data_IF_321048730264
#
_entry.id   IF_321048730264
#
_cell.length_a   1.000
_cell.length_b   1.000
_cell.length_c   1.000
_cell.angle_alpha   90.00
_cell.angle_beta   90.00
_cell.angle_gamma   90.00
#
_symmetry.space_group_name_H-M   'P 1'
#
loop_
_entity.id
_entity.type
_entity.pdbx_description
1 polymer ?
#
# COMPACT_ATOMS: atom_id res chain seq x y z
N UNK A 1 -87.12 -33.65 107.53
CA UNK A 1 -88.27 -33.62 107.11
C UNK A 1 -88.13 -33.90 105.85
N UNK A 2 -88.06 -35.12 105.44
CA UNK A 2 -89.50 -35.39 104.78
C UNK A 2 -89.81 -35.19 103.36
N UNK A 3 -90.14 -36.23 102.71
CA UNK A 3 -90.58 -37.28 102.48
C UNK A 3 -90.38 -37.93 100.99
N UNK A 4 -89.54 -38.86 100.82
CA UNK A 4 -90.57 -40.31 99.70
C UNK A 4 -91.37 -40.04 98.99
N UNK A 5 -90.85 -40.42 97.71
CA UNK A 5 -91.34 -41.38 97.16
C UNK A 5 -91.80 -42.03 95.74
N UNK A 6 -91.01 -42.73 95.17
CA UNK A 6 -91.97 -44.25 94.03
C UNK A 6 -91.55 -44.53 92.64
N UNK A 7 -90.57 -44.83 92.56
CA UNK A 7 -90.69 -45.45 90.98
C UNK A 7 -91.75 -45.98 90.50
N UNK A 8 -92.16 -46.68 89.72
CA UNK A 8 -92.03 -48.26 88.86
C UNK A 8 -91.85 -47.96 87.80
N UNK A 9 -91.22 -49.11 87.26
CA UNK A 9 -90.72 -49.15 85.93
C UNK A 9 -92.10 -50.31 84.96
N UNK A 10 -91.71 -50.81 84.02
CA UNK A 10 -91.02 -50.97 82.83
C UNK A 10 -91.87 -50.84 81.05
N UNK A 11 -91.44 -50.16 80.42
CA UNK A 11 -92.04 -51.23 79.01
C UNK A 11 -90.81 -50.88 77.77
N UNK A 12 -90.42 -52.26 77.45
CA UNK A 12 -89.49 -52.29 76.19
C UNK A 12 -90.34 -51.92 74.92
N UNK A 13 -89.87 -51.26 74.06
CA UNK A 13 -89.82 -51.40 72.66
C UNK A 13 -88.48 -51.01 71.59
N UNK A 14 -88.26 -51.65 70.61
CA UNK A 14 -87.68 -51.57 69.64
C UNK A 14 -86.43 -50.59 68.70
N UNK A 15 -85.66 -50.70 68.21
CA UNK A 15 -84.48 -50.34 67.36
C UNK A 15 -85.36 -50.12 66.29
N UNK A 16 -84.99 -48.57 65.70
CA UNK A 16 -84.71 -48.37 64.15
C UNK A 16 -83.22 -48.31 63.65
N UNK A 17 -83.09 -49.06 62.80
CA UNK A 17 -81.70 -49.13 61.58
C UNK A 17 -81.20 -47.13 62.22
N UNK A 18 -79.44 -47.64 62.17
CA UNK A 18 -78.32 -46.21 61.71
C UNK A 18 -78.09 -46.54 60.45
N UNK A 19 -78.98 -45.61 59.39
CA UNK A 19 -78.63 -45.50 57.98
C UNK A 19 -77.75 -44.24 58.51
N UNK A 20 -76.34 -44.57 58.25
CA UNK A 20 -75.20 -44.03 57.87
C UNK A 20 -75.48 -42.73 56.96
N UNK A 21 -75.47 -41.50 57.54
CA UNK A 21 -75.90 -40.30 56.59
C UNK A 21 -74.12 -39.67 56.44
N UNK A 22 -73.72 -40.42 55.24
CA UNK A 22 -72.64 -39.85 55.00
C UNK A 22 -72.15 -38.16 54.54
N UNK A 23 -71.71 -37.36 55.77
CA UNK A 23 -71.65 -36.24 55.71
C UNK A 23 -70.97 -35.52 54.46
N UNK A 24 -71.69 -34.51 53.63
CA UNK A 24 -71.33 -34.06 52.48
C UNK A 24 -70.08 -33.14 52.66
N UNK A 25 -70.19 -32.97 54.01
CA UNK A 25 -69.04 -32.00 54.96
C UNK A 25 -67.36 -32.75 53.87
N UNK A 26 -67.58 -33.73 54.24
CA UNK A 26 -66.23 -34.38 53.46
C UNK A 26 -65.84 -34.64 52.21
N UNK A 27 -66.44 -34.38 51.76
CA UNK A 27 -66.64 -34.22 50.26
C UNK A 27 -65.65 -32.84 49.62
N UNK A 28 -66.53 -31.94 50.58
CA UNK A 28 -66.33 -30.41 50.13
C UNK A 28 -65.15 -30.56 50.58
N UNK A 29 -64.51 -30.75 51.92
CA UNK A 29 -62.99 -30.54 52.60
C UNK A 29 -62.57 -31.39 51.47
N UNK A 30 -62.37 -32.72 51.04
CA UNK A 30 -61.74 -33.70 50.15
C UNK A 30 -61.09 -32.46 49.00
N UNK A 31 -63.01 -31.94 48.53
CA UNK A 31 -62.57 -31.02 46.94
C UNK A 31 -62.14 -29.62 47.28
N UNK A 32 -61.78 -29.07 48.61
CA UNK A 32 -61.55 -27.68 48.64
C UNK A 32 -59.63 -28.25 48.49
N UNK A 33 -59.45 -29.54 49.55
CA UNK A 33 -57.73 -29.86 49.25
C UNK A 33 -57.09 -30.34 48.33
N UNK A 34 -58.19 -30.69 47.24
CA UNK A 34 -57.92 -31.42 46.55
C UNK A 34 -57.38 -30.19 45.08
N UNK A 35 -58.67 -28.97 45.59
CA UNK A 35 -58.09 -27.87 44.80
C UNK A 35 -57.22 -27.10 45.08
N UNK A 36 -56.72 -26.93 46.31
CA UNK A 36 -55.51 -26.55 46.86
C UNK A 36 -54.25 -27.09 46.40
N UNK A 37 -54.20 -28.14 46.22
CA UNK A 37 -53.33 -28.86 46.11
C UNK A 37 -53.03 -28.88 44.54
N UNK A 38 -53.78 -28.79 43.61
CA UNK A 38 -53.87 -28.25 42.29
C UNK A 38 -53.38 -27.18 42.32
N UNK A 39 -53.89 -26.08 42.84
CA UNK A 39 -53.54 -24.54 42.73
C UNK A 39 -52.27 -24.41 42.95
N UNK A 40 -52.41 -24.95 44.03
CA UNK A 40 -50.29 -25.33 44.74
C UNK A 40 -49.20 -25.77 43.90
N UNK A 41 -49.74 -27.05 43.55
CA UNK A 41 -48.75 -27.54 42.31
C UNK A 41 -49.16 -26.12 40.84
N UNK A 42 -49.93 -25.70 40.23
CA UNK A 42 -50.22 -25.22 39.23
C UNK A 42 -49.38 -23.95 39.42
N UNK A 43 -49.58 -23.17 40.95
CA UNK A 43 -48.57 -22.27 41.11
C UNK A 43 -47.28 -22.56 41.43
N UNK A 44 -46.41 -23.69 41.75
CA UNK A 44 -45.23 -24.21 42.45
C UNK A 44 -44.31 -24.15 40.79
N UNK A 45 -45.28 -24.90 39.86
CA UNK A 45 -44.53 -24.76 38.32
C UNK A 45 -45.19 -23.40 37.57
N UNK A 46 -46.01 -22.66 37.86
CA UNK A 46 -46.04 -21.59 37.46
C UNK A 46 -44.28 -20.19 37.60
N UNK A 47 -44.42 -20.57 39.11
CA UNK A 47 -43.61 -19.42 39.53
C UNK A 47 -42.12 -20.17 39.44
N UNK A 48 -41.39 -21.40 39.29
CA UNK A 48 -40.68 -22.05 39.68
C UNK A 48 -39.64 -21.67 37.95
N UNK A 49 -40.39 -21.60 36.88
CA UNK A 49 -39.54 -21.68 35.58
C UNK A 49 -39.61 -20.46 35.27
N UNK A 50 -39.53 -19.57 36.17
CA UNK A 50 -39.65 -17.99 35.59
C UNK A 50 -38.44 -17.22 36.56
N UNK A 51 -37.17 -16.24 35.84
CA UNK A 51 -36.59 -15.64 36.74
C UNK A 51 -37.07 -14.17 36.68
N UNK A 52 -36.99 -12.84 37.50
CA UNK A 52 -37.34 -11.74 36.64
C UNK A 52 -36.73 -10.91 37.36
N UNK A 53 -36.33 -9.63 37.23
CA UNK A 53 -35.46 -8.63 37.97
C UNK A 53 -36.28 -7.49 37.63
N UNK A 54 -36.52 -6.59 38.19
CA UNK A 54 -36.76 -5.19 38.71
C UNK A 54 -36.04 -4.20 38.28
N UNK A 55 -34.28 -4.54 38.16
CA UNK A 55 -33.28 -4.27 37.64
C UNK A 55 -33.17 -4.35 36.46
N UNK A 56 -33.87 -3.47 35.38
CA UNK A 56 -33.52 -3.82 33.91
C UNK A 56 -33.64 -2.51 33.60
N UNK A 57 -32.73 -1.99 32.30
CA UNK A 57 -32.83 -0.76 31.70
C UNK A 57 -32.83 -1.18 30.10
N UNK A 58 -32.96 -0.42 29.24
CA UNK A 58 -32.93 -0.19 27.88
C UNK A 58 -31.62 0.48 27.72
N UNK A 59 -30.23 -0.31 26.92
CA UNK A 59 -29.50 0.19 26.62
C UNK A 59 -29.24 1.06 24.76
N UNK A 60 -28.48 0.99 24.38
CA UNK A 60 -28.39 1.39 23.01
C UNK A 60 -26.92 1.38 22.61
N UNK A 61 -26.59 1.38 21.45
CA UNK A 61 -25.11 2.09 20.91
C UNK A 61 -25.36 3.51 21.20
N UNK A 62 -24.42 4.24 21.88
CA UNK A 62 -24.69 5.97 21.56
C UNK A 62 -23.29 6.16 20.75
N UNK A 63 -23.85 7.17 19.75
CA UNK A 63 -22.48 7.72 19.17
C UNK A 63 -22.37 8.90 19.21
N UNK A 64 -21.34 9.14 19.52
CA UNK A 64 -21.19 10.63 20.44
C UNK A 64 -20.16 11.24 19.01
N UNK A 65 -20.84 12.50 18.42
CA UNK A 65 -20.28 13.07 17.02
C UNK A 65 -19.54 14.01 17.57
N UNK A 66 -18.15 14.06 16.87
CA UNK A 66 -17.08 14.79 17.08
C UNK A 66 -16.15 15.26 16.21
N UNK A 67 -15.67 16.39 16.01
CA UNK A 67 -14.98 17.15 14.48
C UNK A 67 -13.58 16.19 14.48
N UNK A 68 -12.96 16.36 13.37
CA UNK A 68 -11.69 15.59 12.93
C UNK A 68 -10.45 16.92 12.97
N UNK A 69 -11.17 18.25 12.37
CA UNK A 69 -10.48 19.18 12.16
C UNK A 69 -11.05 20.13 13.20
N UNK A 70 -10.40 21.40 13.65
CA UNK A 70 -10.73 22.48 14.20
C UNK A 70 -10.97 23.42 13.16
N UNK A 71 -12.29 24.24 13.72
CA UNK A 71 -12.97 25.30 12.80
C UNK A 71 -13.91 26.11 13.42
N UNK A 72 -14.18 26.74 12.52
CA UNK A 72 -15.34 28.30 13.23
C UNK A 72 -16.72 26.95 12.43
N UNK A 73 -17.78 26.83 13.17
CA UNK A 73 -19.06 26.44 12.67
C UNK A 73 -19.85 27.39 12.44
N UNK A 74 -19.98 27.12 10.73
CA UNK A 74 -20.65 27.89 9.90
C UNK A 74 -21.89 27.57 10.19
N UNK A 75 -23.00 26.80 10.25
CA UNK A 75 -24.25 26.24 10.42
C UNK A 75 -24.31 24.87 11.04
N UNK A 76 -25.29 24.70 11.91
CA UNK A 76 -25.40 23.36 12.54
C UNK A 76 -27.43 22.89 11.83
N UNK A 77 -27.41 21.74 11.48
CA UNK A 77 -28.39 21.76 10.42
C UNK A 77 -29.46 20.78 10.54
N UNK A 78 -29.28 20.69 11.94
CA UNK A 78 -30.08 19.92 12.57
C UNK A 78 -30.52 20.24 14.31
N UNK A 79 -31.76 19.79 14.45
CA UNK A 79 -32.33 20.17 16.06
C UNK A 79 -32.11 19.26 17.00
N UNK A 80 -31.96 19.39 18.27
CA UNK A 80 -32.09 18.54 19.45
C UNK A 80 -33.20 17.73 19.43
N UNK A 81 -33.17 16.56 19.86
CA UNK A 81 -34.40 15.22 19.62
C UNK A 81 -34.91 15.14 17.89
N UNK A 82 -33.99 15.77 16.93
CA UNK A 82 -34.52 15.78 15.49
C UNK A 82 -34.15 14.10 14.95
N UNK A 83 -35.05 13.43 14.61
CA UNK A 83 -34.59 11.99 13.78
C UNK A 83 -33.63 12.47 12.65
N UNK A 84 -32.28 11.46 11.93
CA UNK A 84 -31.71 11.92 11.39
C UNK A 84 -31.53 10.08 11.08
N UNK A 85 -30.95 10.56 9.45
CA UNK A 85 -30.60 9.06 8.79
C UNK A 85 -29.23 9.18 8.65
N UNK A 86 -28.59 7.79 8.21
CA UNK A 86 -27.03 8.17 7.99
C UNK A 86 -26.76 8.75 6.45
N UNK A 87 -25.75 9.58 6.73
CA UNK A 87 -25.04 10.55 6.04
C UNK A 87 -25.73 12.18 5.68
N UNK A 88 -27.14 12.42 6.46
CA UNK A 88 -27.58 13.75 6.45
C UNK A 88 -26.54 14.59 7.69
N UNK A 89 -26.41 15.55 7.05
CA UNK A 89 -25.53 16.93 7.37
C UNK A 89 -26.09 17.65 8.27
N UNK A 90 -25.33 17.43 9.32
CA UNK A 90 -25.52 17.65 11.05
C UNK A 90 -25.11 18.88 11.01
N UNK A 91 -23.62 19.44 10.84
CA UNK A 91 -22.92 20.22 11.13
C UNK A 91 -21.75 20.72 9.91
N UNK A 92 -21.75 21.78 9.83
CA UNK A 92 -21.13 22.53 8.68
C UNK A 92 -19.98 23.37 9.09
N UNK A 93 -18.31 23.31 9.16
CA UNK A 93 -17.36 24.08 9.58
C UNK A 93 -17.17 24.75 8.63
N UNK A 94 -16.61 25.99 8.87
CA UNK A 94 -16.15 27.15 7.66
C UNK A 94 -15.18 26.37 6.58
N UNK A 95 -15.12 26.36 5.17
CA UNK A 95 -14.38 25.30 4.51
C UNK A 95 -13.18 26.22 3.54
N UNK A 96 -13.26 27.79 3.91
CA UNK A 96 -12.26 28.17 3.24
C UNK A 96 -10.99 28.31 3.66
N UNK A 97 -10.66 28.03 4.52
CA UNK A 97 -9.14 27.82 4.70
C UNK A 97 -8.93 26.05 4.26
N UNK A 98 -9.88 25.63 4.18
CA UNK A 98 -9.26 24.24 3.56
C UNK A 98 -9.17 24.27 2.19
N UNK A 99 -10.06 24.95 1.21
CA UNK A 99 -10.39 24.86 0.08
C UNK A 99 -8.97 25.73 -0.40
N UNK A 100 -8.59 26.92 0.27
CA UNK A 100 -7.40 27.46 0.18
C UNK A 100 -6.14 26.53 0.27
N UNK A 101 -6.25 25.37 0.55
CA UNK A 101 -4.94 24.46 0.87
C UNK A 101 -5.17 23.21 -0.26
N UNK A 102 -6.87 22.73 -0.24
CA UNK A 102 -6.72 22.47 -1.68
C UNK A 102 -6.52 22.82 -2.76
N UNK A 103 -6.27 24.07 -3.53
CA UNK A 103 -5.89 24.65 -4.30
C UNK A 103 -4.67 24.91 -4.52
N UNK A 104 -3.94 25.35 -2.87
CA UNK A 104 -2.35 25.24 -3.19
C UNK A 104 -1.56 23.90 -3.24
N UNK A 105 -2.46 22.55 -2.94
CA UNK A 105 -2.05 21.79 -3.02
C UNK A 105 -2.22 21.38 -4.77
N UNK A 106 -3.12 21.82 -5.60
CA UNK A 106 -3.51 21.49 -6.85
C UNK A 106 -2.58 21.72 -7.66
N UNK A 107 -1.86 23.14 -7.25
CA UNK A 107 -1.33 23.93 -8.05
C UNK A 107 -0.03 23.17 -8.35
N UNK A 108 0.29 22.94 -6.68
CA UNK A 108 1.87 21.67 -6.76
C UNK A 108 1.94 21.02 -7.26
N UNK A 109 1.07 20.05 -7.49
CA UNK A 109 0.56 19.12 -8.66
C UNK A 109 1.21 19.47 -9.86
N UNK A 110 0.12 20.43 -10.19
CA UNK A 110 0.20 20.98 -11.81
C UNK A 110 1.75 21.25 -11.98
N UNK A 111 2.22 21.46 -10.60
CA UNK A 111 4.21 21.68 -10.97
C UNK A 111 4.55 20.90 -10.97
N UNK A 112 4.46 19.55 -10.16
CA UNK A 112 4.93 18.15 -9.80
C UNK A 112 5.40 17.77 -12.05
N UNK A 113 4.21 17.58 -12.40
CA UNK A 113 3.40 17.16 -13.09
C UNK A 113 3.91 18.08 -14.53
N UNK A 114 4.47 19.48 -14.43
CA UNK A 114 5.35 20.19 -15.61
C UNK A 114 6.48 19.81 -15.58
N UNK A 115 7.29 19.74 -14.43
CA UNK A 115 8.49 19.13 -14.32
C UNK A 115 8.40 17.30 -14.40
N UNK A 116 7.86 17.07 -14.50
CA UNK A 116 7.80 15.59 -15.06
C UNK A 116 7.50 14.88 -16.58
N UNK A 117 6.96 16.12 -17.15
CA UNK A 117 6.69 16.24 -18.72
C UNK A 117 8.16 17.11 -19.34
N UNK A 118 8.61 17.79 -18.48
CA UNK A 118 9.81 18.50 -19.02
C UNK A 118 10.93 17.53 -19.07
N UNK A 119 11.48 16.42 -18.33
CA UNK A 119 12.08 15.86 -17.34
C UNK A 119 12.06 14.11 -18.64
N UNK A 120 10.71 14.06 -18.99
CA UNK A 120 10.33 12.99 -19.68
C UNK A 120 11.01 13.36 -21.01
N UNK A 121 10.66 14.70 -21.53
CA UNK A 121 11.00 15.13 -23.17
C UNK A 121 12.30 15.01 -23.53
N UNK A 122 13.25 15.38 -22.28
CA UNK A 122 14.44 15.43 -22.20
C UNK A 122 15.28 13.79 -22.61
N UNK A 123 14.82 12.78 -22.06
CA UNK A 123 15.33 11.62 -22.38
C UNK A 123 15.53 11.00 -23.80
N UNK A 124 14.36 11.19 -24.70
CA UNK A 124 14.52 11.12 -26.14
C UNK A 124 15.47 12.23 -26.78
N UNK A 125 15.55 12.84 -26.67
CA UNK A 125 16.39 14.22 -26.96
C UNK A 125 17.58 13.60 -26.68
N UNK A 126 18.06 13.62 -24.83
CA UNK A 126 19.03 13.20 -24.95
C UNK A 126 19.54 11.70 -25.57
N UNK A 127 19.14 11.26 -25.67
CA UNK A 127 19.38 9.99 -26.43
C UNK A 127 19.44 9.94 -27.78
N UNK A 128 18.61 10.44 -28.89
CA UNK A 128 19.29 10.95 -30.20
C UNK A 128 20.25 11.70 -30.27
N UNK A 129 20.56 12.75 -29.26
CA UNK A 129 22.01 13.45 -29.44
C UNK A 129 23.33 12.56 -28.70
N UNK A 130 22.87 11.69 -28.04
CA UNK A 130 24.11 10.81 -27.77
C UNK A 130 23.99 9.32 -29.19
N UNK A 131 23.20 9.03 -29.06
CA UNK A 131 23.11 8.33 -30.35
C UNK A 131 23.85 8.70 -31.98
N UNK A 132 22.97 9.72 -32.04
CA UNK A 132 24.04 10.44 -33.52
C UNK A 132 25.57 11.22 -33.07
N UNK A 133 25.78 11.02 -31.69
CA UNK A 133 27.70 11.51 -32.00
C UNK A 133 28.39 9.96 -31.87
N UNK A 134 27.23 9.06 -31.23
CA UNK A 134 28.62 7.65 -31.13
C UNK A 134 28.37 7.41 -32.86
N UNK A 135 27.58 7.40 -33.32
CA UNK A 135 27.20 6.66 -35.33
C UNK A 135 28.74 7.81 -35.74
N UNK A 136 28.18 9.06 -35.71
CA UNK A 136 29.05 9.99 -36.35
C UNK A 136 30.57 9.44 -35.70
N UNK A 137 30.97 9.15 -34.60
CA UNK A 137 32.57 8.65 -34.17
C UNK A 137 32.77 7.23 -35.12
N UNK A 138 31.44 6.34 -34.88
CA UNK A 138 31.85 5.17 -35.60
C UNK A 138 32.23 5.45 -37.25
N UNK A 139 31.38 6.43 -37.89
CA UNK A 139 31.98 6.82 -39.06
C UNK A 139 33.00 7.04 -39.25
N UNK A 140 33.82 7.76 -38.14
CA UNK A 140 35.09 8.68 -38.62
C UNK A 140 35.80 7.74 -38.12
N UNK A 141 35.92 6.86 -37.53
CA UNK A 141 36.63 5.37 -37.03
C UNK A 141 36.78 4.75 -38.04
N UNK A 142 35.77 4.19 -39.47
CA UNK A 142 35.41 3.72 -40.46
C UNK A 142 36.37 4.18 -41.35
N UNK A 143 36.43 5.77 -41.66
CA UNK A 143 37.56 6.22 -42.65
C UNK A 143 38.87 6.26 -42.91
N UNK A 144 39.43 6.65 -41.01
CA UNK A 144 40.60 6.47 -40.40
C UNK A 144 41.09 4.68 -40.81
N UNK A 145 40.32 3.44 -40.69
CA UNK A 145 40.32 2.65 -40.92
C UNK A 145 40.96 2.47 -42.46
N UNK A 146 40.18 2.99 -43.27
CA UNK A 146 39.89 2.68 -44.79
C UNK A 146 41.32 3.69 -45.09
N UNK A 147 41.33 4.82 -44.86
CA UNK A 147 43.13 5.32 -44.89
C UNK A 147 44.34 4.72 -44.58
N UNK A 148 44.05 3.97 -43.36
CA UNK A 148 45.25 3.21 -43.02
C UNK A 148 45.22 1.76 -43.51
N UNK A 149 44.49 1.44 -44.64
CA UNK A 149 44.33 0.26 -45.37
C UNK A 149 45.34 0.52 -46.85
N UNK A 150 44.81 2.05 -46.82
CA UNK A 150 45.76 2.26 -48.45
C UNK A 150 46.58 3.27 -48.26
N UNK A 151 47.32 3.38 -46.58
CA UNK A 151 48.63 3.89 -46.24
C UNK A 151 49.24 2.70 -46.49
N UNK A 152 48.65 1.06 -46.15
CA UNK A 152 49.44 0.10 -45.53
C UNK A 152 49.82 -0.57 -46.92
N UNK A 153 49.32 -0.59 -48.08
CA UNK A 153 48.53 -1.04 -49.31
C UNK A 153 50.31 -0.24 -49.97
N UNK A 154 49.60 1.01 -50.08
CA UNK A 154 51.17 2.05 -50.57
C UNK A 154 52.17 1.46 -50.30
N UNK A 155 52.20 1.06 -49.24
CA UNK A 155 53.71 1.21 -48.41
C UNK A 155 54.08 -0.49 -48.60
N UNK A 156 53.28 -1.32 -49.20
CA UNK A 156 53.53 -2.77 -49.26
C UNK A 156 54.31 -3.06 -50.82
N UNK A 157 53.69 -2.13 -51.61
CA UNK A 157 53.88 -1.34 -53.06
C UNK A 157 55.37 -1.46 -53.50
N UNK A 158 55.66 0.01 -52.15
CA UNK A 158 56.71 0.60 -52.70
C UNK A 158 58.18 -0.32 -51.57
N UNK A 159 57.43 -0.73 -50.72
CA UNK A 159 58.77 -1.76 -50.09
C UNK A 159 59.11 -3.29 -50.63
N UNK A 160 58.35 -3.38 -51.61
CA UNK A 160 58.51 -4.39 -52.13
C UNK A 160 58.62 -4.68 -53.50
N UNK A 161 57.54 -4.37 -54.18
CA UNK A 161 57.50 -4.45 -55.58
C UNK A 161 58.32 -3.21 -56.52
N UNK A 162 58.40 -2.00 -56.01
CA UNK A 162 59.05 -1.25 -56.39
C UNK A 162 60.45 -1.34 -56.18
N UNK A 163 60.99 -1.52 -55.23
CA UNK A 163 61.97 -2.00 -54.63
C UNK A 163 62.96 -2.95 -55.75
N UNK A 164 61.87 -4.55 -55.65
CA UNK A 164 62.35 -5.51 -56.48
C UNK A 164 62.75 -4.97 -58.10
N UNK A 165 62.00 -4.30 -58.47
CA UNK A 165 62.25 -3.64 -60.20
C UNK A 165 63.08 -2.92 -59.77
N UNK A 166 63.66 -2.11 -59.01
CA UNK A 166 65.30 -1.15 -59.47
C UNK A 166 66.09 -2.02 -58.86
N UNK A 167 66.26 -3.08 -57.92
CA UNK A 167 67.11 -3.91 -57.67
C UNK A 167 67.36 -5.15 -58.94
N UNK A 168 66.23 -5.42 -59.69
CA UNK A 168 66.69 -6.29 -61.03
C UNK A 168 67.27 -5.38 -61.93
N UNK A 169 67.01 -4.10 -61.90
CA UNK A 169 67.97 -3.04 -63.24
C UNK A 169 69.07 -2.82 -62.30
N UNK A 170 69.67 -2.41 -61.18
CA UNK A 170 70.72 -2.61 -60.54
C UNK A 170 72.05 -3.92 -60.94
N UNK A 171 71.48 -4.60 -61.07
CA UNK A 171 71.89 -6.83 -61.63
C UNK A 171 72.25 -6.41 -62.97
N UNK A 172 71.38 -6.11 -63.88
CA UNK A 172 71.32 -5.99 -65.08
C UNK A 172 72.39 -5.08 -65.14
N UNK A 173 72.76 -3.63 -65.04
CA UNK A 173 73.77 -2.89 -64.78
C UNK A 173 74.65 -3.06 -64.42
N UNK A 174 75.23 -3.92 -63.27
CA UNK A 174 76.48 -4.60 -62.61
C UNK A 174 76.95 -5.63 -63.46
N UNK A 175 75.73 -6.75 -64.15
CA UNK A 175 76.39 -7.43 -65.20
C UNK A 175 77.18 -6.78 -66.65
N UNK A 176 76.09 -5.74 -66.98
CA UNK A 176 76.66 -4.82 -68.20
C UNK A 176 78.49 -4.22 -67.48
N UNK A 177 78.15 -3.33 -66.38
CA UNK A 177 79.54 -2.84 -65.79
C UNK A 177 80.42 -4.43 -65.93
N UNK A 178 80.56 -4.77 -65.15
CA UNK A 178 81.38 -6.54 -64.88
C UNK A 178 82.06 -6.67 -66.96
N UNK A 179 81.17 -6.64 -67.67
CA UNK A 179 81.35 -7.21 -68.92
C UNK A 179 82.47 -6.01 -69.62
N UNK A 180 81.82 -4.59 -69.39
CA UNK A 180 82.59 -3.76 -69.92
C UNK A 180 84.14 -3.40 -69.43
N UNK A 181 83.72 -3.72 -67.92
CA UNK A 181 85.72 -3.48 -67.19
C UNK A 181 86.16 -4.64 -67.92
N UNK A 182 85.90 -6.31 -67.64
CA UNK A 182 86.29 -7.31 -68.14
C UNK A 182 86.98 -7.36 -69.48
N UNK A 183 86.40 -6.40 -70.89
CA UNK A 183 86.66 -6.48 -72.19
C UNK A 183 87.67 -5.02 -71.54
N UNK A 184 87.67 -4.10 -70.82
CA UNK A 184 88.69 -3.23 -70.77
C UNK A 184 90.11 -3.74 -70.68
N UNK A 185 89.99 -4.58 -69.44
CA UNK A 185 91.30 -5.22 -68.73
C UNK A 185 91.53 -6.36 -69.96
N UNK A 186 91.53 -6.76 -71.03
CA UNK A 186 91.30 -7.90 -71.74
C UNK A 186 92.38 -6.99 -73.08
N UNK A 187 91.78 -6.06 -73.45
CA UNK A 187 92.50 -5.19 -74.17
C UNK A 187 93.65 -4.14 -73.92
N UNK A 188 94.21 -3.90 -72.93
CA UNK A 188 94.70 -3.07 -72.07
C UNK A 188 96.24 -3.94 -71.45
N UNK A 189 96.05 -5.10 -72.15
CA UNK A 189 98.05 -5.55 -72.45
C UNK A 189 97.94 -5.60 -73.99
N UNK A 190 96.90 -5.75 -74.99
CA UNK A 190 96.89 -5.77 -76.02
C UNK A 190 97.45 -4.21 -76.53
N UNK A 191 96.83 -3.31 -76.43
CA UNK A 191 97.41 -2.01 -76.55
C UNK A 191 99.31 -1.66 -76.00
N UNK A 192 99.80 -2.33 -75.04
CA UNK A 192 100.91 -2.53 -74.69
C UNK A 192 102.02 -3.39 -75.52
N UNK A 193 101.22 -4.31 -76.31
CA UNK A 193 101.57 -4.84 -77.18
C UNK A 193 101.65 -4.41 -78.65
N UNK A 194 100.81 -3.12 -78.44
CA UNK A 194 100.75 -2.15 -79.89
C UNK A 194 99.67 -3.22 -81.11
N UNK A 195 99.28 -4.42 -80.69
CA UNK A 195 98.12 -4.76 -81.24
C UNK A 195 96.96 -4.74 -81.51
N UNK A 196 96.40 -3.10 -80.64
CA UNK A 196 95.29 -2.80 -80.82
C UNK A 196 95.89 -0.99 -81.13
N UNK A 197 94.98 -0.56 -81.73
CA UNK A 197 94.90 1.23 -81.79
C UNK A 197 94.39 1.72 -80.61
N UNK A 198 95.05 3.14 -80.18
CA UNK A 198 94.79 3.65 -79.54
C UNK A 198 93.51 4.48 -79.08
N UNK A 199 92.83 4.89 -80.45
CA UNK A 199 91.70 4.85 -80.67
C UNK A 199 90.28 3.74 -80.29
N UNK A 200 90.85 2.63 -80.54
CA UNK A 200 90.08 1.21 -79.98
C UNK A 200 90.21 1.50 -78.90
N UNK A 201 91.88 1.54 -77.89
CA UNK A 201 91.20 1.70 -76.66
C UNK A 201 90.45 2.31 -76.09
N UNK A 202 90.75 3.45 -76.57
CA UNK A 202 90.01 4.91 -75.95
C UNK A 202 87.90 4.43 -75.61
N UNK A 203 87.71 3.70 -77.06
CA UNK A 203 86.33 3.27 -77.11
C UNK A 203 85.52 2.46 -76.27
N UNK A 204 86.84 1.28 -75.44
CA UNK A 204 86.69 0.21 -74.50
C UNK A 204 86.73 0.87 -73.32
N UNK A 205 87.26 2.07 -73.10
CA UNK A 205 87.78 2.85 -71.44
C UNK A 205 86.07 3.89 -71.70
N UNK A 206 85.65 4.27 -72.88
CA UNK A 206 84.73 5.17 -72.91
C UNK A 206 83.23 4.26 -72.32
N UNK A 207 83.57 3.13 -73.08
CA UNK A 207 82.19 2.10 -72.67
C UNK A 207 82.25 1.52 -71.33
N UNK A 208 83.55 1.30 -70.85
CA UNK A 208 83.49 0.89 -69.16
C UNK A 208 83.18 2.30 -68.40
N UNK A 209 83.60 3.32 -68.81
CA UNK A 209 82.79 4.42 -67.89
C UNK A 209 81.62 4.98 -67.77
N UNK A 210 80.87 4.62 -68.85
CA UNK A 210 79.81 4.59 -69.29
C UNK A 210 78.75 3.93 -68.74
N UNK A 211 79.30 2.33 -68.68
CA UNK A 211 79.00 1.46 -67.86
C UNK A 211 78.80 2.02 -66.64
N UNK A 212 79.74 2.31 -65.67
CA UNK A 212 80.07 2.65 -64.68
C UNK A 212 79.16 3.79 -64.15
N UNK A 213 79.18 4.60 -64.55
CA UNK A 213 78.15 5.80 -64.42
C UNK A 213 76.75 5.02 -64.44
N UNK A 214 75.98 4.42 -65.60
CA UNK A 214 74.69 3.53 -65.70
C UNK A 214 75.04 2.72 -64.60
N UNK A 215 75.66 2.19 -63.98
CA UNK A 215 75.36 1.35 -62.86
C UNK A 215 75.18 2.36 -61.22
N UNK A 216 76.03 3.54 -61.23
CA UNK A 216 75.82 4.19 -60.17
C UNK A 216 74.54 5.03 -60.21
N UNK A 217 74.02 5.24 -61.59
CA UNK A 217 72.88 6.10 -61.41
C UNK A 217 71.34 4.79 -60.96
N UNK A 218 71.56 3.57 -61.26
CA UNK A 218 70.87 2.38 -61.07
C UNK A 218 71.03 2.31 -59.48
N UNK A 219 71.78 2.67 -58.64
CA UNK A 219 71.86 2.43 -57.26
C UNK A 219 71.76 3.69 -56.81
N UNK A 220 71.81 4.71 -57.05
CA UNK A 220 71.00 6.10 -56.57
C UNK A 220 69.44 5.67 -56.70
N UNK A 221 68.91 5.28 -57.67
CA UNK A 221 67.49 4.99 -57.93
C UNK A 221 66.76 4.13 -56.92
N UNK A 222 67.93 3.08 -56.90
CA UNK A 222 67.73 2.14 -54.95
C UNK A 222 67.86 2.91 -53.77
N UNK A 223 68.26 4.00 -53.38
CA UNK A 223 67.97 4.59 -52.55
C UNK A 223 67.12 5.41 -52.46
N UNK A 224 66.57 6.50 -53.82
CA UNK A 224 65.50 6.71 -54.00
C UNK A 224 64.03 6.04 -53.57
N UNK A 225 63.98 5.15 -53.78
CA UNK A 225 62.64 4.51 -53.82
C UNK A 225 62.92 4.02 -52.29
N UNK A 226 63.89 3.26 -52.28
CA UNK A 226 64.22 2.84 -50.20
C UNK A 226 63.53 4.41 -49.61
N UNK A 227 64.08 5.53 -49.67
CA UNK A 227 63.65 6.71 -48.78
C UNK A 227 61.85 6.78 -49.51
N UNK A 228 61.43 6.90 -50.66
CA UNK A 228 60.51 6.24 -51.07
C UNK A 228 59.28 5.82 -50.08
N UNK A 229 60.27 4.52 -49.84
CA UNK A 229 58.78 3.50 -48.71
C UNK A 229 59.31 4.24 -47.62
N UNK A 230 60.40 4.33 -46.99
CA UNK A 230 60.40 5.64 -45.77
C UNK A 230 59.29 6.60 -45.65
N UNK A 231 59.19 7.25 -46.51
CA UNK A 231 58.06 8.33 -46.20
C UNK A 231 56.65 7.59 -46.42
N UNK A 232 56.31 6.33 -46.88
CA UNK A 232 55.47 5.63 -46.59
C UNK A 232 55.16 5.01 -45.75
N UNK A 233 56.00 4.40 -45.03
CA UNK A 233 56.10 4.01 -44.07
C UNK A 233 55.41 4.77 -42.60
N UNK A 234 55.88 5.93 -42.62
CA UNK A 234 56.01 7.27 -41.58
C UNK A 234 54.45 7.53 -41.95
N UNK A 235 54.12 7.79 -43.36
CA UNK A 235 52.35 7.85 -43.68
C UNK A 235 51.31 6.81 -42.99
N UNK A 236 51.78 5.39 -43.03
CA UNK A 236 51.15 4.38 -42.06
C UNK A 236 50.98 4.54 -40.35
N UNK A 237 52.13 4.93 -40.01
CA UNK A 237 52.10 4.98 -38.67
C UNK A 237 51.78 6.72 -38.38
N UNK A 238 51.31 7.80 -39.05
CA UNK A 238 50.38 8.55 -38.63
C UNK A 238 48.73 8.36 -39.42
N UNK A 239 48.98 7.53 -40.43
CA UNK A 239 47.42 6.56 -40.32
C UNK A 239 46.49 5.99 -39.11
N UNK A 240 47.82 5.18 -38.29
CA UNK A 240 47.69 4.58 -36.95
C UNK A 240 47.41 5.32 -36.10
N UNK A 241 47.82 6.17 -36.01
CA UNK A 241 47.54 7.42 -34.91
C UNK A 241 46.34 7.81 -35.36
N UNK A 242 45.96 8.35 -36.05
CA UNK A 242 44.53 8.42 -37.01
C UNK A 242 43.19 7.45 -36.30
N UNK A 243 44.07 6.03 -36.14
CA UNK A 243 42.75 5.11 -35.70
C UNK A 243 42.52 4.97 -34.76
N UNK A 244 44.14 5.30 -33.70
CA UNK A 244 43.99 5.76 -32.29
C UNK A 244 42.89 6.45 -32.03
N UNK A 245 43.28 7.69 -32.30
CA UNK A 245 42.38 8.70 -31.88
C UNK A 245 40.45 9.04 -32.40
N UNK A 246 40.42 8.48 -33.09
CA UNK A 246 38.92 8.16 -34.02
C UNK A 246 38.23 6.75 -32.76
N UNK A 247 39.05 5.63 -32.34
CA UNK A 247 39.14 5.07 -31.63
C UNK A 247 38.38 5.57 -29.80
N UNK A 248 39.55 6.71 -29.45
CA UNK A 248 39.39 7.39 -28.14
C UNK A 248 37.81 8.20 -28.29
N UNK A 249 37.59 9.01 -29.64
CA UNK A 249 36.32 9.68 -29.79
C UNK A 249 35.39 8.32 -29.74
N UNK A 250 35.14 7.21 -30.35
CA UNK A 250 33.82 6.09 -29.77
C UNK A 250 33.98 5.67 -28.81
N UNK A 251 34.66 5.79 -27.96
CA UNK A 251 34.87 5.35 -26.16
C UNK A 251 34.00 6.54 -25.85
N UNK A 252 34.46 7.83 -26.14
CA UNK A 252 33.96 9.12 -25.19
C UNK A 252 32.55 9.15 -25.66
N UNK A 253 32.10 9.15 -27.25
CA UNK A 253 30.92 8.87 -27.66
C UNK A 253 29.95 7.89 -26.90
N UNK A 254 30.53 6.76 -26.72
CA UNK A 254 29.59 6.03 -25.96
C UNK A 254 29.58 6.17 -24.45
N UNK A 255 30.73 6.56 -24.01
CA UNK A 255 30.32 6.79 -22.19
C UNK A 255 29.50 8.13 -22.33
N UNK A 256 29.48 8.91 -22.99
CA UNK A 256 28.29 10.00 -23.04
C UNK A 256 26.95 9.30 -23.29
N UNK A 257 26.71 8.31 -23.51
CA UNK A 257 25.14 7.51 -23.90
C UNK A 257 25.32 7.28 -22.06
N UNK A 258 25.86 6.90 -21.48
CA UNK A 258 25.63 7.16 -19.67
C UNK A 258 24.41 8.12 -19.62
N UNK A 259 24.84 9.44 -19.92
CA UNK A 259 24.06 10.49 -19.39
C UNK A 259 22.21 10.33 -20.05
N UNK A 260 22.25 9.54 -20.81
CA UNK A 260 20.94 9.12 -20.51
C UNK A 260 20.09 7.87 -19.59
N UNK A 261 20.89 7.39 -19.45
CA UNK A 261 20.64 7.35 -17.59
C UNK A 261 20.48 7.85 -16.48
N UNK A 262 21.08 8.92 -16.13
CA UNK A 262 20.88 10.14 -15.69
C UNK A 262 19.89 10.81 -15.77
N UNK A 263 19.32 11.13 -17.34
CA UNK A 263 18.19 11.77 -17.23
C UNK A 263 17.03 10.87 -16.97
N UNK A 264 17.31 9.77 -17.49
CA UNK A 264 16.47 8.99 -17.36
C UNK A 264 15.89 8.37 -15.62
N UNK A 265 16.70 8.66 -14.43
CA UNK A 265 16.66 8.77 -13.26
C UNK A 265 16.27 10.20 -12.28
N UNK A 266 16.28 11.17 -13.65
CA UNK A 266 15.79 12.67 -13.44
C UNK A 266 14.68 12.57 -13.57
N UNK A 267 13.91 11.50 -14.44
CA UNK A 267 12.46 11.48 -14.94
C UNK A 267 11.92 10.73 -14.22
N UNK A 268 12.87 9.65 -13.09
CA UNK A 268 11.91 8.61 -12.05
C UNK A 268 12.06 9.74 -10.91
N UNK A 269 12.88 10.52 -10.81
CA UNK A 269 12.57 11.35 -9.28
C UNK A 269 11.34 12.61 -9.51
N UNK A 270 11.17 12.89 -10.99
CA UNK A 270 10.49 13.83 -11.08
C UNK A 270 8.55 13.01 -11.37
N UNK A 271 8.93 12.20 -11.08
CA UNK A 271 7.66 10.75 -11.30
C UNK A 271 7.44 10.98 -9.60
N UNK A 272 8.23 10.36 -9.34
CA UNK A 272 8.14 10.33 -7.49
C UNK A 272 7.68 11.93 -6.75
N UNK A 273 8.32 13.10 -7.34
CA UNK A 273 7.39 13.89 -7.01
C UNK A 273 6.27 14.19 -7.08
N UNK A 274 5.95 13.76 -8.52
CA UNK A 274 4.22 14.09 -8.78
C UNK A 274 3.37 13.07 -7.71
N UNK A 275 3.90 11.99 -7.53
CA UNK A 275 3.44 11.00 -6.57
C UNK A 275 3.56 11.23 -5.06
N UNK A 276 3.92 12.30 -4.78
CA UNK A 276 4.04 12.73 -3.29
C UNK A 276 3.00 14.25 -3.25
N UNK A 277 3.13 15.29 -4.25
CA UNK A 277 2.52 15.73 -4.43
C UNK A 277 0.72 15.86 -4.72
N UNK A 278 0.60 14.59 -5.34
CA UNK A 278 -0.77 13.97 -5.29
C UNK A 278 -1.23 13.29 -4.17
N UNK A 279 -0.51 12.52 -3.50
CA UNK A 279 -0.49 12.39 -1.91
C UNK A 279 -0.72 13.68 -1.19
N UNK A 280 -0.65 14.30 -1.39
CA UNK A 280 -0.79 15.77 -0.74
C UNK A 280 -1.88 16.69 -0.76
N UNK A 281 -2.08 16.52 -2.37
CA UNK A 281 -3.54 17.01 -2.94
C UNK A 281 -4.93 16.20 -2.05
N UNK A 282 -4.73 14.41 -2.09
CA UNK A 282 -5.45 13.38 -1.68
C UNK A 282 -6.00 14.24 -0.05
N UNK A 283 -4.71 14.44 0.36
CA UNK A 283 -4.73 14.51 2.34
C UNK A 283 -5.31 15.73 2.35
N UNK A 284 -5.19 17.31 1.63
CA UNK A 284 -5.74 18.36 1.91
C UNK A 284 -7.03 18.10 1.63
N UNK A 285 -7.50 17.38 0.41
CA UNK A 285 -9.34 17.07 -0.20
C UNK A 285 -9.68 16.12 0.97
N UNK A 286 -9.28 15.43 1.91
CA UNK A 286 -9.98 14.69 2.64
C UNK A 286 -10.23 15.52 4.25
N UNK A 287 -8.99 16.44 4.22
CA UNK A 287 -9.42 17.31 5.58
C UNK A 287 -10.40 18.04 4.77
N UNK A 288 -10.68 19.00 3.79
CA UNK A 288 -12.24 19.32 3.08
C UNK A 288 -13.27 18.92 3.57
N UNK A 289 -12.98 17.35 3.19
CA UNK A 289 -14.13 16.95 3.47
C UNK A 289 -14.96 16.77 4.98
N UNK A 290 -14.01 16.49 5.93
CA UNK A 290 -14.36 16.77 7.27
C UNK A 290 -15.16 18.42 7.81
N UNK A 291 -14.84 19.02 6.72
CA UNK A 291 -15.54 20.53 6.99
C UNK A 291 -17.46 20.07 7.07
N UNK A 292 -17.84 19.04 6.44
CA UNK A 292 -18.95 18.95 6.16
C UNK A 292 -19.58 17.70 7.54
N UNK A 293 -19.65 17.26 7.95
CA UNK A 293 -19.98 16.47 9.93
C UNK A 293 -21.32 15.97 8.96
N UNK A 294 -21.11 14.34 9.32
CA UNK A 294 -22.49 13.88 8.45
C UNK A 294 -22.40 12.68 9.29
N UNK A 295 -23.98 12.28 9.96
CA UNK A 295 -24.13 11.06 10.68
C UNK A 295 -24.11 9.97 10.38
N UNK A 296 -23.30 9.31 11.00
CA UNK A 296 -22.60 7.70 10.41
C UNK A 296 -23.67 6.80 10.32
N UNK A 297 -24.80 6.63 11.47
CA UNK A 297 -26.25 5.85 11.22
C UNK A 297 -27.16 6.24 11.43
N UNK A 298 -28.55 5.99 11.20
CA UNK A 298 -29.81 6.66 11.41
C UNK A 298 -30.07 6.19 12.69
N UNK A 299 -30.79 7.67 13.43
CA UNK A 299 -31.21 7.69 14.91
C UNK A 299 -31.78 9.17 15.10
N UNK A 300 -31.28 9.42 16.34
CA UNK A 300 -32.12 10.64 17.26
C UNK A 300 -31.13 11.70 17.67
N UNK A 301 -30.74 12.64 17.37
CA UNK A 301 -30.15 13.95 17.70
C UNK A 301 -30.08 14.00 19.05
N UNK A 302 -29.50 13.67 20.25
CA UNK A 302 -29.55 14.19 21.39
C UNK A 302 -28.37 15.42 22.03
N UNK A 303 -28.36 15.73 22.99
CA UNK A 303 -27.15 16.50 23.61
C UNK A 303 -26.47 17.35 22.53
N UNK A 304 -27.22 18.26 21.99
CA UNK A 304 -26.48 19.29 21.12
C UNK A 304 -26.11 20.30 21.86
N UNK A 305 -24.96 20.16 21.42
CA UNK A 305 -23.93 20.95 22.61
C UNK A 305 -23.20 22.74 21.71
N UNK A 306 -23.44 22.55 20.29
CA UNK A 306 -22.78 23.33 19.33
C UNK A 306 -23.68 24.20 18.68
N UNK A 307 -23.03 25.97 19.11
CA UNK A 307 -24.14 26.87 17.91
C UNK A 307 -22.87 27.59 16.84
N UNK A 308 -23.84 27.83 15.57
CA UNK A 308 -23.15 28.38 15.13
C UNK A 308 -22.51 29.50 15.42
N UNK A 309 -21.02 29.91 14.64
CA UNK A 309 -20.29 30.86 15.44
C UNK A 309 -18.83 30.31 16.46
N UNK A 310 -19.51 29.22 16.90
CA UNK A 310 -18.85 28.65 17.89
C UNK A 310 -17.63 28.01 17.27
N UNK A 311 -16.28 28.23 17.58
CA UNK A 311 -15.08 27.29 17.40
C UNK A 311 -14.70 26.12 18.35
N UNK A 312 -14.19 25.22 17.12
CA UNK A 312 -14.64 23.59 17.55
C UNK A 312 -13.21 22.95 17.85
N UNK A 313 -12.92 21.95 18.55
CA UNK A 313 -11.31 21.43 18.85
C UNK A 313 -12.24 20.08 18.19
N UNK A 314 -10.71 19.24 17.50
CA UNK A 314 -11.01 18.16 17.21
C UNK A 314 -11.27 17.28 18.55
N UNK A 315 -12.17 16.15 18.71
CA UNK A 315 -12.20 15.09 19.43
C UNK A 315 -13.47 15.94 20.58
N UNK A 316 -13.61 17.60 20.45
CA UNK A 316 -14.97 17.94 20.83
C UNK A 316 -16.55 17.36 20.84
N UNK A 317 -16.60 16.64 21.98
CA UNK A 317 -18.26 16.13 21.54
C UNK A 317 -19.38 16.96 21.30
N UNK A 318 -20.24 17.16 20.13
CA UNK A 318 -20.71 18.23 19.63
C UNK A 318 -22.31 17.93 19.30
N UNK A 319 -22.77 16.91 20.16
CA UNK A 319 -24.06 16.28 19.85
C UNK A 319 -24.15 14.32 19.91
N UNK A 320 -24.64 13.67 20.07
CA UNK A 320 -25.13 12.24 20.69
C UNK A 320 -26.12 12.15 19.30
N UNK A 321 -25.56 10.63 18.70
CA UNK A 321 -26.87 9.75 18.24
C UNK A 321 -26.98 8.78 18.64
N UNK A 322 -28.24 8.48 18.72
CA UNK A 322 -28.92 7.18 19.55
C UNK A 322 -29.85 6.71 18.70
N UNK A 323 -29.63 5.53 18.13
CA UNK A 323 -30.02 4.22 17.00
C UNK A 323 -31.33 4.03 17.54
N UNK A 324 -32.49 3.96 17.43
CA UNK A 324 -33.83 3.64 18.43
C UNK A 324 -34.26 1.99 17.84
N UNK A 325 -33.34 1.49 16.66
CA UNK A 325 -33.54 0.49 16.48
C UNK A 325 -32.74 -0.67 16.79
N UNK A 326 -31.82 -0.20 17.22
CA UNK A 326 -30.19 -1.35 17.74
C UNK A 326 -30.26 -1.22 19.24
N UNK A 327 -31.65 -1.31 20.13
CA UNK A 327 -31.40 -1.26 21.61
C UNK A 327 -32.10 -2.52 22.39
N UNK A 328 -31.34 -2.85 23.30
CA UNK A 328 -31.49 -4.15 23.82
C UNK A 328 -31.77 -3.43 25.33
N UNK A 329 -31.83 -4.74 26.56
CA UNK A 329 -32.06 -5.03 27.75
C UNK A 329 -31.03 -5.29 28.65
N UNK A 330 -30.82 -4.68 29.37
CA UNK A 330 -29.66 -5.00 30.52
C UNK A 330 -30.04 -4.89 31.68
N UNK A 331 -30.30 -6.68 31.98
CA UNK A 331 -31.18 -6.57 33.12
C UNK A 331 -30.24 -7.40 34.24
N UNK A 332 -29.97 -6.80 35.34
CA UNK A 332 -29.26 -7.05 36.85
C UNK A 332 -29.97 -8.24 37.37
N UNK A 333 -29.70 -9.61 37.30
CA UNK A 333 -29.82 -10.41 38.11
C UNK A 333 -29.58 -11.10 39.35
N UNK A 334 -29.66 -11.40 40.58
CA UNK A 334 -29.19 -11.88 41.63
C UNK A 334 -28.20 -13.23 41.30
N UNK A 335 -27.41 -13.23 41.68
CA UNK A 335 -25.84 -14.19 41.74
C UNK A 335 -26.81 -15.72 41.81
N UNK A 336 -27.66 -15.77 42.50
CA UNK A 336 -28.34 -16.51 43.17
C UNK A 336 -29.57 -17.28 42.26
N UNK A 337 -29.54 -16.88 41.03
CA UNK A 337 -31.10 -16.46 39.93
C UNK A 337 -30.54 -17.22 38.71
N UNK A 338 -28.99 -16.88 38.88
CA UNK A 338 -28.10 -17.56 37.13
C UNK A 338 -28.09 -19.06 37.10
N UNK A 339 -28.04 -19.47 38.51
CA UNK A 339 -27.76 -20.74 38.20
C UNK A 339 -28.27 -21.58 36.84
N UNK A 340 -29.93 -21.30 36.25
CA UNK A 340 -30.68 -21.93 35.84
C UNK A 340 -30.80 -20.63 34.02
N UNK A 341 -30.26 -19.84 34.10
CA UNK A 341 -30.03 -18.61 33.10
C UNK A 341 -28.92 -19.27 32.21
N UNK A 342 -29.34 -19.20 30.56
CA UNK A 342 -28.84 -20.30 29.53
C UNK A 342 -29.02 -18.97 28.39
N UNK A 343 -27.91 -18.49 27.47
CA UNK A 343 -28.20 -18.04 26.31
C UNK A 343 -29.17 -18.76 25.20
N UNK A 344 -29.85 -17.60 24.67
CA UNK A 344 -30.92 -18.44 23.62
C UNK A 344 -32.41 -18.35 24.51
N UNK A 345 -32.27 -18.22 25.95
CA UNK A 345 -33.50 -18.65 26.60
C UNK A 345 -34.75 -17.36 26.50
N UNK A 346 -36.14 -17.58 26.10
CA UNK A 346 -36.58 -16.35 25.70
C UNK A 346 -37.40 -15.43 26.98
N UNK A 347 -37.06 -14.84 26.74
CA UNK A 347 -37.67 -13.28 27.75
C UNK A 347 -38.79 -12.36 27.54
N UNK A 348 -39.46 -12.18 28.30
CA UNK A 348 -40.44 -11.04 28.43
C UNK A 348 -40.06 -9.71 29.41
N UNK A 349 -40.56 -9.16 28.99
CA UNK A 349 -39.75 -7.44 29.09
C UNK A 349 -41.09 -6.75 29.02
N UNK A 350 -41.46 -6.36 29.98
CA UNK A 350 -42.36 -5.04 30.24
C UNK A 350 -41.91 -3.99 30.62
N UNK A 351 -42.36 -2.79 29.26
CA UNK A 351 -41.95 -1.82 29.58
C UNK A 351 -42.72 -0.93 30.53
N UNK A 352 -42.10 -0.21 31.52
CA UNK A 352 -43.42 0.61 32.20
C UNK A 352 -44.12 2.28 32.11
N UNK A 353 -42.94 2.54 31.05
CA UNK A 353 -43.94 3.60 30.37
C UNK A 353 -44.88 3.10 29.37
N UNK A 354 -45.32 2.45 28.76
CA UNK A 354 -46.40 1.80 28.02
C UNK A 354 -47.25 0.83 28.72
N UNK A 355 -47.11 0.27 29.68
CA UNK A 355 -47.70 -1.14 30.61
C UNK A 355 -47.84 -2.15 29.42
N UNK A 356 -46.78 -2.49 28.64
CA UNK A 356 -46.75 -3.19 27.83
C UNK A 356 -45.93 -4.56 27.68
N UNK A 357 -45.71 -5.21 27.67
CA UNK A 357 -44.94 -6.16 27.03
C UNK A 357 -44.24 -6.71 25.89
N UNK A 358 -43.13 -6.89 25.57
CA UNK A 358 -41.96 -7.14 24.51
C UNK A 358 -41.24 -8.41 25.00
N UNK A 359 -41.24 -9.46 23.45
CA UNK A 359 -40.75 -10.45 23.54
C UNK A 359 -38.98 -10.51 23.15
N UNK A 360 -38.32 -10.90 23.78
CA UNK A 360 -36.87 -11.56 23.39
C UNK A 360 -36.35 -12.37 24.13
N UNK A 361 -34.70 -12.35 24.09
CA UNK A 361 -34.32 -13.70 24.14
C UNK A 361 -32.77 -13.20 24.52
N UNK A 362 -32.55 -14.36 25.59
CA UNK A 362 -31.35 -13.72 26.91
C UNK A 362 -30.04 -14.39 24.95
N UNK A 363 -29.17 -13.14 25.18
CA UNK A 363 -28.10 -12.55 24.46
C UNK A 363 -27.05 -13.64 24.79
N UNK A 364 -26.35 -12.54 26.16
CA UNK A 364 -25.38 -13.35 26.67
C UNK A 364 -25.54 -12.83 28.39
N UNK A 365 -24.52 -13.45 28.82
CA UNK A 365 -24.15 -13.10 30.45
C UNK A 365 -23.05 -12.58 30.75
N UNK A 366 -23.07 -11.46 31.65
CA UNK A 366 -21.55 -10.39 31.49
C UNK A 366 -20.84 -11.45 32.45
N UNK A 367 -19.32 -11.44 32.16
CA UNK A 367 -18.53 -12.04 33.08
C UNK A 367 -18.18 -11.83 34.55
N UNK A 368 -18.61 -10.82 34.62
CA UNK A 368 -18.57 -9.70 36.11
C UNK A 368 -19.45 -9.51 36.46
N UNK A 369 -19.50 -8.75 37.84
CA UNK A 369 -20.86 -8.83 38.66
C UNK A 369 -20.82 -7.04 38.19
N UNK A 370 -21.97 -6.63 38.43
CA UNK A 370 -22.52 -5.08 38.23
C UNK A 370 -21.23 -4.23 39.25
N UNK A 371 -20.91 -4.67 40.58
CA UNK A 371 -19.95 -3.70 41.47
C UNK A 371 -18.50 -4.13 41.15
N UNK A 372 -18.12 -4.91 40.25
CA UNK A 372 -16.56 -4.86 39.89
C UNK A 372 -16.80 -4.18 38.35
N UNK A 373 -17.54 -3.78 37.61
CA UNK A 373 -17.97 -3.00 36.31
C UNK A 373 -18.03 -1.49 36.85
N UNK A 374 -18.59 -1.14 37.88
CA UNK A 374 -18.60 0.05 38.15
C UNK A 374 -17.35 0.74 38.47
N UNK A 375 -17.26 1.96 38.44
CA UNK A 375 -16.33 3.16 37.65
C UNK A 375 -15.95 3.70 39.00
N UNK A 376 -16.61 3.39 40.39
CA UNK A 376 -16.28 3.44 41.64
C UNK A 376 -16.55 1.85 42.42
N UNK A 377 -16.18 0.81 42.43
CA UNK A 377 -16.06 0.08 43.17
C UNK A 377 -16.17 -0.02 44.76
N UNK A 378 -17.75 -0.44 45.37
CA UNK A 378 -17.50 -0.28 46.68
C UNK A 378 -16.49 -0.89 47.48
N UNK A 379 -15.63 -0.19 47.88
CA UNK A 379 -14.52 -0.44 49.10
C UNK A 379 -14.80 -0.46 50.47
N UNK A 380 -14.94 -1.63 51.11
CA UNK A 380 -15.16 -1.68 52.56
C UNK A 380 -14.03 -1.35 53.44
N UNK A 381 -14.00 -0.08 53.63
CA UNK A 381 -12.94 0.57 54.45
C UNK A 381 -12.68 0.30 55.93
N UNK A 382 -13.50 -0.48 56.45
CA UNK A 382 -13.24 -1.06 58.09
C UNK A 382 -13.17 -2.45 58.01
N UNK A 383 -12.36 -3.33 56.86
CA UNK A 383 -12.05 -4.29 57.20
C UNK A 383 -12.75 -5.86 57.48
N UNK A 384 -14.49 -5.28 57.36
CA UNK A 384 -15.01 -6.16 57.85
C UNK A 384 -15.90 -6.54 56.29
N UNK A 385 -15.44 -7.98 56.02
CA UNK A 385 -16.32 -8.30 54.66
C UNK A 385 -17.93 -8.77 55.02
N UNK A 386 -18.90 -8.15 54.79
CA UNK A 386 -20.29 -8.45 54.47
C UNK A 386 -20.66 -9.36 53.55
N UNK A 387 -20.77 -10.59 53.30
CA UNK A 387 -21.72 -11.08 51.91
C UNK A 387 -23.08 -10.63 51.49
N UNK A 388 -22.93 -9.99 50.86
CA UNK A 388 -23.86 -9.39 49.99
C UNK A 388 -24.49 -10.03 48.96
N UNK A 389 -25.25 -10.16 48.41
CA UNK A 389 -25.86 -10.50 46.95
C UNK A 389 -25.48 -10.15 45.59
N UNK A 390 -24.60 -10.41 44.69
CA UNK A 390 -24.48 -10.07 44.03
C UNK A 390 -24.96 -9.98 42.84
N UNK A 391 -25.30 -8.63 41.98
CA UNK A 391 -26.03 -9.11 40.42
C UNK A 391 -24.82 -9.35 39.23
N UNK A 392 -25.69 -9.52 38.34
CA UNK A 392 -24.60 -9.86 37.23
C UNK A 392 -25.74 -10.11 35.66
N UNK A 393 -25.34 -8.49 35.30
CA UNK A 393 -25.68 -8.34 33.77
C UNK A 393 -26.11 -9.20 33.39
N UNK A 394 -26.79 -9.50 32.72
CA UNK A 394 -27.87 -9.93 31.81
C UNK A 394 -27.99 -9.11 30.45
N UNK A 395 -27.61 -9.43 28.95
CA UNK A 395 -28.00 -8.76 27.84
C UNK A 395 -29.41 -9.83 27.66
N UNK A 396 -30.23 -8.82 26.93
CA UNK A 396 -31.69 -9.46 26.56
C UNK A 396 -32.08 -8.91 25.31
N UNK A 397 -31.42 -9.20 24.19
CA UNK A 397 -31.73 -8.61 22.63
C UNK A 397 -33.73 -8.68 22.63
N UNK A 398 -33.78 -8.04 22.09
CA UNK A 398 -35.63 -7.49 21.68
C UNK A 398 -35.92 -8.17 20.35
N UNK A 399 -36.98 -9.37 20.51
CA UNK A 399 -37.25 -9.63 19.13
C UNK A 399 -38.16 -8.85 17.95
N UNK A 400 -39.22 -8.34 18.93
CA UNK A 400 -40.38 -7.95 18.26
C UNK A 400 -41.01 -6.31 19.32
N UNK A 401 -40.29 -5.48 18.77
CA UNK A 401 -41.04 -3.74 19.67
C UNK A 401 -42.57 -3.90 19.97
N UNK A 402 -42.89 -4.65 18.32
CA UNK A 402 -44.42 -4.26 18.81
C UNK A 402 -45.25 -2.89 18.55
N UNK A 403 -44.13 -2.08 17.35
CA UNK A 403 -44.58 -1.09 17.47
C UNK A 403 -44.16 0.14 18.43
N UNK A 404 -43.59 -0.55 19.48
CA UNK A 404 -42.82 0.88 20.70
C UNK A 404 -41.82 1.72 20.36
N UNK A 405 -41.96 2.66 20.45
CA UNK A 405 -40.10 3.05 20.73
C UNK A 405 -39.93 3.30 21.47
N UNK A 406 -38.64 2.35 21.67
CA UNK A 406 -37.76 1.89 23.40
C UNK A 406 -36.69 3.28 23.02
N UNK A 407 -36.75 3.68 24.52
CA UNK A 407 -35.40 4.70 24.58
C UNK A 407 -34.37 4.06 25.52
N UNK A 408 -32.85 4.65 25.49
CA UNK A 408 -32.32 3.75 26.45
C UNK A 408 -32.02 5.12 27.30
N UNK A 409 -31.89 4.29 28.48
CA UNK A 409 -32.43 4.60 30.04
C UNK A 409 -34.03 4.49 30.66
N UNK A 410 -35.14 4.06 29.58
CA UNK A 410 -36.27 3.48 30.56
C UNK A 410 -36.21 2.32 30.99
N UNK A 411 -36.79 2.28 32.48
CA UNK A 411 -36.80 1.34 33.06
C UNK A 411 -37.64 -0.02 32.68
N UNK A 412 -37.84 -1.06 32.89
CA UNK A 412 -38.68 -2.66 32.34
C UNK A 412 -38.04 -3.70 33.28
N UNK A 413 -39.18 -4.36 33.51
CA UNK A 413 -39.48 -5.72 33.88
C UNK A 413 -39.08 -6.53 32.97
N UNK A 414 -37.85 -7.17 33.64
CA UNK A 414 -37.31 -8.85 32.92
C UNK A 414 -37.30 -9.87 33.51
N UNK A 415 -38.31 -10.74 32.92
CA UNK A 415 -38.82 -11.95 33.25
C UNK A 415 -38.07 -13.29 32.05
N UNK A 416 -37.34 -13.87 32.40
CA UNK A 416 -36.51 -14.91 31.84
C UNK A 416 -37.49 -16.63 32.26
N UNK A 417 -37.46 -17.41 30.75
CA UNK A 417 -38.16 -18.28 31.08
C UNK A 417 -37.19 -18.97 30.79
N UNK A 418 -36.73 -20.14 31.97
CA UNK A 418 -35.92 -21.17 31.85
C UNK A 418 -35.95 -22.25 31.25
N UNK A 419 -37.06 -22.54 30.79
CA UNK A 419 -37.55 -23.71 30.21
C UNK A 419 -37.16 -23.49 28.20
#
# INVERSE_FOLDING_TARGET
MDELSKSPRPVSAETPDEESQRSPVKFILLGMLLLGVTAGTWAYFHFRDRVSSDDAQVDAHITAIAPKIPGNVLAVLVLDNQAVKAGDVLVRIDPRDYQARVDIARAALLQAESQLNTAQTVVPLTNNTTQSGASGAAAQLADAMAELVRARLGYEQAASSDIAVVQANVRTKQASNERAQADLARMKPLLEKAEISRLQFAAYQAAARVAESELRAAEEQVASVQQNAGIRKAAVSAAQSRVSLAQAQVEAALANRKQVDVRRAESGTAAAGVAAARANLAAAELQLSYTTMVAPVDGVVTHKSVEPGQIVQPGQGLMTIIPLQDVWVTANFKETQLASVHPGQRAEIQVDMYGRSVTGHVDSISGATGSRLSLLPPENATGNFVKVVQRIPVKILIDQTNGLVLRPGMNVDATIFTR
#
